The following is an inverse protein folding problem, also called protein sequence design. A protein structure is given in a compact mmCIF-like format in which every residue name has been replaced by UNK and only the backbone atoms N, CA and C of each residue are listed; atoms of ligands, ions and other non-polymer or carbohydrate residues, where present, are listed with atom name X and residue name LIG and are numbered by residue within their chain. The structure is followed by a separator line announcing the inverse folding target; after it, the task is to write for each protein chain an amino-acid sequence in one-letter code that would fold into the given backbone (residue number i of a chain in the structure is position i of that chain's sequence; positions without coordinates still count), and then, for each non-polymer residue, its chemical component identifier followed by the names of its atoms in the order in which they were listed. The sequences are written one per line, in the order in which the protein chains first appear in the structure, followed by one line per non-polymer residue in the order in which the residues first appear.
data_IF_625096747323
#
_entry.id   IF_625096747323
#
_cell.length_a   1.000
_cell.length_b   1.000
_cell.length_c   1.000
_cell.angle_alpha   90.00
_cell.angle_beta   90.00
_cell.angle_gamma   90.00
#
_symmetry.space_group_name_H-M   'P 1'
#
loop_
_entity.id
_entity.type
_entity.pdbx_description
1 polymer ?
#
# COMPACT_ATOMS: atom_id res chain seq x y z
N UNK A 1 -0.30 20.85 1.66
CA UNK A 1 -1.69 20.08 1.08
C UNK A 1 -2.15 21.78 1.10
N UNK A 2 -2.49 22.11 -0.42
CA UNK A 2 -3.90 22.74 -1.21
C UNK A 2 -4.94 21.93 -1.76
N UNK A 3 -6.28 22.69 -1.42
CA UNK A 3 -7.18 22.10 -1.86
C UNK A 3 -8.24 23.25 -2.29
N UNK A 4 -8.95 23.02 -3.37
CA UNK A 4 -9.32 24.52 -3.95
C UNK A 4 -10.64 23.56 -4.83
N UNK A 5 -12.24 23.67 -4.15
CA UNK A 5 -13.36 23.73 -4.36
C UNK A 5 -14.42 24.87 -5.51
N UNK A 6 -15.27 24.62 -6.18
CA UNK A 6 -16.47 25.32 -6.97
C UNK A 6 -17.52 24.86 -6.98
N UNK A 7 -18.32 25.21 -6.79
CA UNK A 7 -19.43 24.56 -6.73
C UNK A 7 -20.44 25.60 -6.94
N UNK A 8 -21.78 25.06 -8.00
CA UNK A 8 -22.36 25.82 -8.80
C UNK A 8 -24.05 24.79 -8.56
N UNK A 9 -24.63 25.38 -7.81
CA UNK A 9 -26.18 24.58 -7.69
C UNK A 9 -27.05 24.39 -8.69
N UNK A 10 -26.56 25.70 -9.58
CA UNK A 10 -27.40 25.56 -10.98
C UNK A 10 -26.88 26.16 -12.31
N UNK A 11 -26.04 24.85 -12.73
CA UNK A 11 -25.16 24.84 -14.04
C UNK A 11 -26.17 24.73 -15.23
N UNK A 12 -27.60 23.83 -15.07
CA UNK A 12 -28.22 23.68 -16.00
C UNK A 12 -29.64 23.22 -15.08
N UNK A 13 -30.82 23.58 -15.95
CA UNK A 13 -32.15 22.83 -15.73
C UNK A 13 -32.62 22.16 -16.69
N UNK A 14 -32.98 21.35 -15.97
CA UNK A 14 -33.86 19.96 -16.48
C UNK A 14 -35.42 20.04 -15.81
N UNK A 15 -36.31 19.54 -16.30
CA UNK A 15 -37.65 19.20 -16.09
C UNK A 15 -37.84 18.95 -14.46
N UNK A 16 -37.18 18.17 -14.22
CA UNK A 16 -37.16 18.23 -12.82
C UNK A 16 -36.39 18.73 -11.47
N UNK A 17 -35.71 19.61 -12.01
CA UNK A 17 -35.12 20.28 -11.28
C UNK A 17 -33.54 21.10 -11.94
N UNK A 18 -32.81 21.76 -10.91
CA UNK A 18 -31.00 22.23 -11.25
C UNK A 18 -30.37 21.47 -11.08
N UNK A 19 -29.94 21.29 -12.29
CA UNK A 19 -28.08 20.21 -12.45
C UNK A 19 -26.91 21.33 -11.76
N UNK A 20 -26.52 20.35 -10.43
CA UNK A 20 -25.18 21.34 -9.61
C UNK A 20 -24.46 20.36 -10.00
N UNK A 21 -23.26 21.49 -9.58
CA UNK A 21 -21.85 20.79 -10.20
C UNK A 21 -20.72 20.91 -9.00
N UNK A 22 -19.80 20.49 -9.10
CA UNK A 22 -19.06 20.62 -7.74
C UNK A 22 -17.34 20.35 -8.35
N UNK A 23 -16.35 21.18 -8.26
CA UNK A 23 -15.35 20.50 -9.09
C UNK A 23 -14.04 21.22 -8.56
N UNK A 24 -13.06 20.59 -8.07
CA UNK A 24 -12.07 20.63 -7.40
C UNK A 24 -10.60 20.10 -7.85
N UNK A 25 -9.61 20.66 -7.53
CA UNK A 25 -8.27 19.97 -7.45
C UNK A 25 -7.78 20.26 -6.06
N UNK A 26 -6.69 19.28 -5.78
CA UNK A 26 -6.04 18.97 -4.57
C UNK A 26 -4.69 18.47 -4.96
N UNK A 27 -3.83 19.33 -4.08
CA UNK A 27 -2.38 18.92 -4.11
C UNK A 27 -2.08 18.85 -3.06
N UNK A 28 -0.55 17.11 -2.77
CA UNK A 28 -0.74 16.85 -1.54
C UNK A 28 0.40 16.15 -1.82
N UNK A 29 2.03 16.62 -0.86
CA UNK A 29 2.61 16.16 -0.56
C UNK A 29 2.66 15.10 0.53
N UNK A 30 3.50 13.88 0.45
CA UNK A 30 3.00 12.96 1.30
C UNK A 30 4.73 12.61 1.72
N UNK A 31 4.98 12.70 2.87
CA UNK A 31 6.22 11.95 3.82
C UNK A 31 6.36 11.16 4.63
N UNK A 32 7.11 9.98 4.18
CA UNK A 32 7.58 8.89 5.19
C UNK A 32 8.89 9.01 5.65
N UNK A 33 9.29 8.83 7.15
CA UNK A 33 10.47 8.95 7.37
C UNK A 33 10.56 7.82 8.40
N UNK A 34 11.41 6.67 8.46
CA UNK A 34 11.13 5.72 9.83
C UNK A 34 12.82 5.93 10.27
N UNK A 35 12.93 6.64 10.96
CA UNK A 35 14.52 6.28 11.76
C UNK A 35 14.58 5.31 12.48
N UNK A 36 15.45 4.57 12.59
CA UNK A 36 15.57 3.41 13.12
C UNK A 36 16.92 3.56 14.12
N UNK A 37 16.52 2.77 15.69
CA UNK A 37 17.57 2.93 16.28
C UNK A 37 18.90 2.42 15.89
N UNK A 38 20.08 2.83 15.94
CA UNK A 38 21.34 2.46 15.37
C UNK A 38 21.45 0.77 15.86
N UNK A 39 21.29 0.23 16.78
CA UNK A 39 21.15 -1.18 16.97
C UNK A 39 20.12 -2.39 16.48
N UNK A 40 19.11 -1.66 15.71
CA UNK A 40 18.29 -2.30 14.76
C UNK A 40 18.47 -1.90 13.60
N UNK A 41 18.93 -0.61 12.38
CA UNK A 41 19.52 -0.09 11.42
C UNK A 41 20.50 -1.44 11.17
N UNK A 42 21.54 -1.87 12.00
CA UNK A 42 22.78 -2.09 11.58
C UNK A 42 23.51 -1.62 11.16
N UNK A 43 23.73 -0.51 11.78
CA UNK A 43 24.64 0.42 11.65
C UNK A 43 25.70 0.43 13.28
N UNK A 44 25.05 0.18 14.39
CA UNK A 44 26.02 -0.79 15.61
C UNK A 44 26.16 -2.70 15.21
N UNK A 45 27.82 -2.28 15.10
CA UNK A 45 28.46 -4.06 15.21
C UNK A 45 28.04 -4.44 16.82
N UNK A 46 26.92 -5.61 16.64
CA UNK A 46 27.81 -6.43 18.03
C UNK A 46 29.31 -6.74 18.30
N UNK A 47 29.51 -6.86 19.37
CA UNK A 47 30.59 -7.51 19.98
C UNK A 47 30.65 -8.93 19.84
N UNK A 48 30.87 -9.95 18.81
CA UNK A 48 30.94 -11.32 18.95
C UNK A 48 31.34 -11.97 20.65
N UNK A 49 30.75 -12.30 21.70
CA UNK A 49 31.69 -12.80 22.97
C UNK A 49 32.88 -13.69 22.53
N UNK A 50 34.10 -13.52 23.15
CA UNK A 50 34.88 -13.63 22.79
C UNK A 50 36.27 -12.93 22.37
N UNK A 51 36.02 -11.72 22.24
CA UNK A 51 37.22 -11.26 22.20
C UNK A 51 37.50 -10.81 20.11
N UNK A 52 36.29 -11.08 19.69
CA UNK A 52 36.28 -10.64 17.94
C UNK A 52 35.22 -10.11 18.10
N UNK A 53 35.93 -8.73 17.79
CA UNK A 53 35.25 -8.05 16.59
C UNK A 53 34.90 -8.00 15.09
N UNK A 54 34.14 -8.57 14.59
CA UNK A 54 33.75 -8.39 13.19
C UNK A 54 33.06 -7.24 12.79
N UNK A 55 33.95 -6.73 11.79
CA UNK A 55 33.71 -5.39 11.57
C UNK A 55 33.46 -5.49 10.46
N UNK A 56 33.47 -6.70 9.52
CA UNK A 56 32.64 -6.74 8.52
C UNK A 56 31.53 -7.30 8.71
N UNK A 57 30.25 -6.36 7.78
CA UNK A 57 28.86 -6.34 7.92
C UNK A 57 29.03 -7.14 6.72
N UNK A 58 28.31 -8.58 7.24
CA UNK A 58 28.04 -9.78 6.59
C UNK A 58 26.69 -9.49 5.89
N UNK A 59 26.42 -9.29 4.45
CA UNK A 59 25.03 -9.01 4.01
C UNK A 59 24.11 -10.52 4.27
N UNK A 60 22.99 -10.47 4.78
CA UNK A 60 22.09 -9.43 5.16
C UNK A 60 23.08 -8.64 6.69
N UNK A 61 22.44 -7.75 6.96
CA UNK A 61 22.65 -6.60 8.08
C UNK A 61 22.93 -7.51 9.00
N UNK A 62 23.82 -7.71 10.24
CA UNK A 62 23.03 -8.30 11.31
C UNK A 62 22.42 -7.06 12.34
N UNK A 63 21.55 -7.25 13.06
CA UNK A 63 21.26 -6.36 14.08
C UNK A 63 21.91 -6.84 15.49
N UNK A 64 21.64 -5.89 16.47
CA UNK A 64 22.61 -6.25 17.31
C UNK A 64 21.40 -6.48 18.38
N UNK A 65 19.90 -6.54 17.99
CA UNK A 65 19.28 -7.25 18.92
C UNK A 65 19.10 -8.41 18.58
N UNK A 66 19.24 -9.43 19.42
CA UNK A 66 18.70 -10.77 19.07
C UNK A 66 18.03 -11.47 18.77
N UNK A 67 17.13 -12.17 17.62
CA UNK A 67 16.00 -12.50 17.19
C UNK A 67 15.51 -11.25 16.22
N UNK A 68 15.99 -10.30 16.17
CA UNK A 68 15.49 -8.57 15.15
C UNK A 68 15.96 -9.15 13.96
N UNK A 69 15.38 -8.86 12.47
CA UNK A 69 16.18 -8.76 11.23
C UNK A 69 16.36 -7.55 11.13
N UNK A 70 17.30 -6.84 10.70
CA UNK A 70 18.33 -5.65 10.68
C UNK A 70 17.24 -5.38 9.54
N UNK A 71 16.81 -3.92 9.41
CA UNK A 71 15.66 -3.05 8.51
C UNK A 71 16.56 -1.29 8.70
N UNK A 72 16.89 -0.93 7.17
CA UNK A 72 17.74 0.04 7.80
C UNK A 72 16.46 1.08 7.86
N UNK A 73 16.99 1.99 8.01
CA UNK A 73 16.25 3.57 7.63
C UNK A 73 15.40 3.89 6.25
N UNK A 74 14.40 4.33 6.17
CA UNK A 74 13.80 4.39 4.53
C UNK A 74 13.18 6.13 4.56
N UNK A 75 13.30 6.65 3.69
CA UNK A 75 12.82 7.85 3.72
C UNK A 75 12.06 7.92 2.47
N UNK A 76 10.72 8.57 2.24
CA UNK A 76 9.99 8.50 1.23
C UNK A 76 9.42 9.66 1.10
N UNK A 77 9.14 10.15 -0.19
CA UNK A 77 8.38 11.35 -0.53
C UNK A 77 7.75 11.41 -1.45
N UNK A 78 6.20 11.58 -1.92
CA UNK A 78 5.80 11.61 -2.82
C UNK A 78 4.55 12.71 -3.38
N UNK A 79 4.55 13.51 -4.09
CA UNK A 79 3.23 14.86 -4.35
C UNK A 79 2.17 13.56 -5.43
N UNK A 80 1.45 14.01 -4.94
CA UNK A 80 -0.04 13.37 -5.51
C UNK A 80 -1.16 14.94 -5.84
N UNK A 81 -1.18 15.09 -7.13
CA UNK A 81 -2.04 15.59 -7.90
C UNK A 81 -3.62 15.09 -8.21
N UNK A 82 -4.86 15.56 -8.07
CA UNK A 82 -5.70 15.18 -8.16
C UNK A 82 -6.81 16.26 -9.09
N UNK A 83 -7.80 15.86 -9.67
CA UNK A 83 -8.64 16.70 -10.37
C UNK A 83 -9.76 16.04 -10.38
N UNK A 84 -11.00 16.24 -10.06
CA UNK A 84 -12.19 15.86 -9.60
C UNK A 84 -13.49 16.64 -9.83
N UNK A 85 -14.36 16.05 -10.32
CA UNK A 85 -15.61 16.68 -10.69
C UNK A 85 -17.05 15.57 -10.63
N UNK A 86 -18.12 16.27 -9.97
CA UNK A 86 -19.29 15.78 -9.34
C UNK A 86 -20.09 16.30 -9.79
N UNK A 87 -21.51 15.92 -10.60
CA UNK A 87 -22.84 15.79 -11.03
C UNK A 87 -24.25 15.71 -10.12
N UNK A 88 -24.79 16.63 -10.07
CA UNK A 88 -26.27 15.84 -9.08
C UNK A 88 -27.32 16.20 -10.21
N UNK A 89 -28.02 14.96 -10.83
CA UNK A 89 -28.57 15.50 -12.07
C UNK A 89 -30.23 14.74 -11.74
N UNK A 90 -31.31 15.66 -11.44
CA UNK A 90 -32.52 15.46 -11.04
C UNK A 90 -33.08 15.09 -12.46
N UNK A 91 -33.10 13.70 -13.01
CA UNK A 91 -33.27 13.15 -14.36
C UNK A 91 -35.26 13.48 -14.22
N UNK A 92 -35.78 12.98 -12.84
CA UNK A 92 -37.18 13.20 -13.27
C UNK A 92 -38.05 13.73 -11.36
N UNK A 93 -38.60 14.10 -11.03
CA UNK A 93 -39.40 13.91 -9.89
C UNK A 93 -38.97 13.60 -9.02
N UNK A 94 -38.52 12.07 -9.35
CA UNK A 94 -38.63 10.32 -8.24
C UNK A 94 -37.38 9.99 -8.82
N UNK A 95 -36.81 10.20 -9.70
CA UNK A 95 -35.10 9.74 -10.15
C UNK A 95 -34.58 10.88 -9.90
N UNK A 96 -33.04 10.68 -9.01
CA UNK A 96 -31.85 11.41 -9.07
C UNK A 96 -31.06 10.83 -9.26
N UNK A 97 -29.87 11.44 -10.17
CA UNK A 97 -28.23 10.38 -10.70
C UNK A 97 -27.24 11.63 -9.85
N UNK A 98 -26.68 10.64 -9.60
CA UNK A 98 -25.50 11.22 -9.28
C UNK A 98 -24.13 11.07 -10.15
N UNK A 99 -23.19 11.48 -10.21
CA UNK A 99 -22.06 11.28 -11.05
C UNK A 99 -20.76 11.48 -10.64
N UNK A 100 -19.93 11.11 -10.53
CA UNK A 100 -18.42 11.46 -10.22
C UNK A 100 -17.35 11.07 -10.71
N UNK A 101 -16.35 11.88 -11.29
CA UNK A 101 -14.52 11.52 -11.33
C UNK A 101 -13.74 12.01 -10.71
N UNK A 102 -12.68 11.19 -10.89
CA UNK A 102 -11.43 11.74 -9.85
C UNK A 102 -10.66 11.08 -10.94
N UNK A 103 -9.48 12.00 -10.75
CA UNK A 103 -8.19 11.91 -11.92
C UNK A 103 -6.83 11.90 -10.72
N UNK A 104 -6.61 11.32 -10.83
CA UNK A 104 -5.01 11.63 -9.87
C UNK A 104 -3.99 10.92 -10.49
N UNK A 105 -2.67 12.13 -10.29
CA UNK A 105 -1.23 11.83 -10.72
C UNK A 105 -0.45 11.47 -9.63
N UNK A 106 0.46 10.61 -9.65
CA UNK A 106 1.54 10.50 -8.53
C UNK A 106 2.61 10.33 -9.44
N UNK A 107 3.74 11.24 -8.40
CA UNK A 107 5.00 11.10 -8.91
C UNK A 107 5.54 10.23 -8.75
N UNK A 108 5.64 8.96 -7.77
CA UNK A 108 6.26 7.80 -7.84
C UNK A 108 5.42 6.51 -8.57
N UNK A 109 4.37 6.55 -9.07
CA UNK A 109 3.53 5.53 -9.94
C UNK A 109 2.28 6.05 -10.71
N UNK A 110 1.69 5.21 -11.70
CA UNK A 110 1.08 5.37 -12.74
C UNK A 110 -0.51 5.64 -12.30
N UNK A 111 -0.85 7.00 -13.28
CA UNK A 111 -2.30 7.94 -12.77
C UNK A 111 -3.45 6.84 -12.60
N UNK A 112 -4.11 7.37 -12.26
CA UNK A 112 -5.43 6.66 -11.91
C UNK A 112 -6.85 7.50 -12.17
N UNK A 113 -7.56 6.83 -12.55
CA UNK A 113 -8.89 7.49 -12.64
C UNK A 113 -10.06 6.90 -12.58
N UNK A 114 -10.87 7.23 -11.47
CA UNK A 114 -12.05 6.57 -11.31
C UNK A 114 -13.24 7.28 -11.29
N UNK A 115 -14.17 6.36 -11.19
CA UNK A 115 -15.65 7.13 -11.20
C UNK A 115 -16.93 6.46 -10.26
N UNK A 116 -17.62 7.11 -10.32
CA UNK A 116 -19.25 6.61 -9.70
C UNK A 116 -20.33 6.99 -10.08
N UNK A 117 -21.18 6.11 -10.48
CA UNK A 117 -22.41 6.71 -10.54
C UNK A 117 -23.51 5.83 -9.39
N UNK A 118 -24.15 7.05 -9.11
CA UNK A 118 -25.35 6.66 -8.11
C UNK A 118 -26.66 6.89 -8.77
N UNK A 119 -27.75 6.17 -8.33
CA UNK A 119 -28.99 6.64 -8.61
C UNK A 119 -29.95 5.99 -7.10
N UNK A 120 -30.77 7.25 -7.57
CA UNK A 120 -31.58 7.23 -6.40
C UNK A 120 -33.00 7.18 -6.74
N UNK A 121 -34.20 6.50 -6.46
CA UNK A 121 -35.40 6.46 -7.09
C UNK A 121 -36.54 6.73 -5.48
N UNK A 122 -37.89 7.50 -5.68
CA UNK A 122 -38.68 7.47 -4.83
C UNK A 122 -39.83 6.87 -5.17
N UNK A 123 -39.61 5.62 -5.51
CA UNK A 123 -41.00 4.50 -4.96
C UNK A 123 -42.29 5.48 -4.72
N UNK A 124 -42.29 5.54 -3.29
CA UNK A 124 -43.17 6.08 -2.89
C UNK A 124 -42.85 7.52 -1.60
N UNK A 125 -43.87 7.95 -1.11
CA UNK A 125 -43.67 8.38 -0.25
C UNK A 125 -42.76 8.17 1.08
N UNK A 126 -42.91 7.02 1.33
CA UNK A 126 -42.53 6.02 2.41
C UNK A 126 -41.28 5.17 2.01
N UNK A 127 -40.94 4.59 0.41
CA UNK A 127 -39.82 3.79 0.10
C UNK A 127 -38.70 4.81 -1.35
N UNK A 128 -37.80 4.69 -1.05
CA UNK A 128 -36.83 5.22 -1.50
C UNK A 128 -35.70 4.07 -2.11
N UNK A 129 -35.61 3.84 -2.78
CA UNK A 129 -34.23 2.65 -3.29
C UNK A 129 -33.21 3.13 -3.72
N UNK A 130 -31.86 2.87 -3.37
CA UNK A 130 -30.79 3.09 -3.89
C UNK A 130 -29.93 2.38 -4.55
N UNK A 131 -28.96 2.90 -5.57
CA UNK A 131 -28.22 1.74 -5.86
C UNK A 131 -26.95 3.25 -6.83
N UNK A 132 -25.65 2.44 -6.04
CA UNK A 132 -24.38 2.46 -6.75
C UNK A 132 -23.53 1.83 -7.19
N UNK A 133 -22.72 2.32 -8.06
CA UNK A 133 -21.47 1.95 -8.77
C UNK A 133 -20.19 2.89 -9.02
N UNK A 134 -19.28 1.89 -8.55
CA UNK A 134 -17.62 2.89 -8.20
C UNK A 134 -16.84 1.68 -8.53
N UNK A 135 -15.63 2.46 -9.48
CA UNK A 135 -14.34 2.21 -9.56
C UNK A 135 -13.46 2.67 -8.33
N UNK A 136 -12.70 1.48 -7.61
CA UNK A 136 -11.75 2.10 -7.26
C UNK A 136 -10.45 1.93 -7.49
N UNK A 137 -9.14 2.76 -7.04
CA UNK A 137 -8.14 2.33 -7.17
C UNK A 137 -7.04 2.71 -6.07
N UNK A 138 -6.12 2.27 -5.55
CA UNK A 138 -5.31 2.00 -4.43
C UNK A 138 -3.94 2.28 -4.89
N UNK A 139 -3.28 3.65 -4.29
CA UNK A 139 -1.89 3.76 -5.32
C UNK A 139 -0.92 2.71 -3.84
N UNK A 140 0.27 1.86 -4.34
CA UNK A 140 1.14 1.59 -3.44
C UNK A 140 1.21 2.65 -2.28
N UNK A 141 1.84 2.60 -0.73
CA UNK A 141 2.40 3.38 0.36
C UNK A 141 3.69 3.72 -0.20
N UNK A 142 3.83 4.95 0.26
CA UNK A 142 5.50 5.01 0.63
C UNK A 142 6.07 3.88 1.42
N UNK A 143 5.75 3.17 2.45
CA UNK A 143 6.37 1.98 2.60
C UNK A 143 6.49 0.87 1.68
N UNK A 144 5.25 0.88 1.22
CA UNK A 144 5.81 -0.70 0.08
C UNK A 144 6.74 -0.04 -1.40
N UNK A 145 6.99 0.97 -1.63
CA UNK A 145 7.81 1.48 -2.80
C UNK A 145 9.11 1.58 -2.09
N UNK A 146 9.17 2.30 -1.07
CA UNK A 146 10.73 2.62 -0.38
C UNK A 146 11.16 1.75 0.48
N UNK A 147 10.60 0.60 1.19
CA UNK A 147 10.84 -0.13 1.97
C UNK A 147 12.34 -1.11 1.52
N UNK A 148 13.36 -1.35 1.54
CA UNK A 148 14.18 -2.24 1.18
C UNK A 148 13.75 -3.64 1.63
N UNK A 149 14.81 -4.35 0.74
CA UNK A 149 14.63 -5.96 1.36
C UNK A 149 14.34 -6.02 2.30
N UNK A 150 13.93 -7.28 3.17
CA UNK A 150 13.71 -7.63 4.41
C UNK A 150 14.01 -9.37 4.55
N UNK A 151 15.40 -9.17 4.74
CA UNK A 151 15.83 -10.07 5.20
C UNK A 151 15.22 -11.69 6.17
N UNK A 152 14.29 -12.51 5.91
CA UNK A 152 14.26 -12.81 7.14
C UNK A 152 15.00 -14.24 7.16
N UNK A 153 15.76 -14.67 7.66
CA UNK A 153 16.17 -16.06 7.90
C UNK A 153 15.29 -16.81 9.14
N UNK A 154 15.01 -17.79 8.75
CA UNK A 154 13.98 -19.01 9.51
C UNK A 154 14.68 -20.28 9.66
N UNK A 155 14.91 -21.08 10.35
CA UNK A 155 15.14 -22.56 10.38
C UNK A 155 14.07 -23.18 10.15
N UNK A 156 13.65 -23.97 8.88
CA UNK A 156 12.70 -24.55 9.16
C UNK A 156 12.89 -26.06 8.84
N UNK A 157 12.83 -26.84 9.31
CA UNK A 157 12.90 -28.69 9.20
C UNK A 157 11.87 -28.90 8.29
N UNK A 158 12.37 -29.50 7.27
CA UNK A 158 11.92 -30.22 6.30
C UNK A 158 11.45 -31.86 6.86
N UNK A 159 10.30 -32.49 7.16
CA UNK A 159 10.62 -33.66 8.28
C UNK A 159 10.20 -34.86 7.18
N UNK A 160 10.16 -34.61 5.84
CA UNK A 160 10.46 -35.28 4.79
C UNK A 160 11.79 -35.79 4.30
N UNK A 161 12.30 -34.67 4.07
CA UNK A 161 14.07 -34.97 3.83
C UNK A 161 14.58 -35.27 5.12
N UNK A 162 14.70 -35.32 6.33
CA UNK A 162 15.05 -35.96 7.13
C UNK A 162 14.66 -37.32 7.22
N UNK A 163 13.28 -37.54 6.97
CA UNK A 163 12.99 -39.23 7.68
C UNK A 163 13.72 -39.46 6.04
N UNK A 164 13.52 -39.34 5.08
CA UNK A 164 14.41 -39.78 3.72
C UNK A 164 16.05 -40.01 4.07
N UNK A 165 16.36 -39.57 4.82
CA UNK A 165 18.08 -38.90 5.12
C UNK A 165 18.04 -40.21 6.12
N UNK A 166 17.66 -40.26 7.29
CA UNK A 166 17.54 -41.30 8.30
C UNK A 166 17.21 -42.73 7.92
N UNK A 167 16.19 -42.90 7.38
CA UNK A 167 15.93 -44.19 6.35
C UNK A 167 16.82 -44.65 5.58
N UNK A 168 17.75 -43.75 4.78
CA UNK A 168 19.14 -44.20 3.95
C UNK A 168 20.22 -44.17 4.60
N UNK A 169 20.74 -43.75 5.22
CA UNK A 169 21.97 -43.76 6.53
C UNK A 169 21.96 -43.95 7.87
N UNK A 170 21.28 -44.79 7.85
CA UNK A 170 21.50 -46.18 9.67
C UNK A 170 22.37 -45.16 10.51
N UNK A 171 21.64 -44.29 11.33
CA UNK A 171 22.32 -43.42 12.11
C UNK A 171 23.33 -42.30 11.97
N UNK A 172 23.49 -41.79 10.84
CA UNK A 172 24.59 -40.53 11.06
C UNK A 172 23.70 -39.43 11.32
N UNK A 173 23.77 -38.62 12.44
CA UNK A 173 23.35 -37.26 12.85
C UNK A 173 23.25 -36.47 11.50
N UNK A 174 22.01 -36.21 10.69
CA UNK A 174 21.90 -35.09 9.52
C UNK A 174 21.99 -33.84 11.00
N UNK A 175 23.39 -32.94 9.98
CA UNK A 175 23.39 -31.60 10.72
C UNK A 175 22.25 -30.62 9.95
N UNK A 176 21.20 -29.88 11.06
CA UNK A 176 19.91 -29.25 10.68
C UNK A 176 20.77 -28.11 9.65
N UNK A 177 21.15 -28.27 8.08
CA UNK A 177 21.59 -27.05 7.61
C UNK A 177 20.28 -26.89 6.51
N UNK A 178 19.94 -25.34 6.81
CA UNK A 178 19.28 -24.72 5.46
C UNK A 178 18.26 -23.61 6.03
N UNK A 179 18.96 -22.61 5.87
CA UNK A 179 18.55 -21.11 5.67
C UNK A 179 17.68 -20.96 4.47
N UNK A 180 16.74 -21.13 4.33
CA UNK A 180 15.95 -20.84 3.05
C UNK A 180 15.47 -19.41 3.16
N UNK A 181 16.28 -18.90 2.40
CA UNK A 181 16.27 -16.95 2.27
C UNK A 181 15.08 -17.01 1.50
N UNK A 182 13.67 -16.37 2.02
CA UNK A 182 12.74 -15.71 2.02
C UNK A 182 13.20 -14.22 1.07
N UNK A 183 12.93 -14.08 0.68
CA UNK A 183 12.91 -12.33 -0.24
C UNK A 183 11.84 -12.21 -0.75
N UNK A 184 10.84 -11.68 -0.10
CA UNK A 184 9.84 -10.78 -0.80
C UNK A 184 10.04 -10.36 -1.91
N UNK A 185 9.71 -10.28 -3.25
CA UNK A 185 9.41 -9.49 -4.46
C UNK A 185 9.03 -8.04 -3.99
N UNK A 186 10.09 -7.31 -4.97
CA UNK A 186 9.59 -5.57 -4.35
C UNK A 186 8.00 -5.75 -5.51
N UNK A 187 7.34 -5.06 -5.12
CA UNK A 187 6.30 -4.20 -5.92
C UNK A 187 6.70 -3.86 -7.18
N UNK A 188 7.64 -3.74 -7.51
CA UNK A 188 8.29 -3.30 -9.05
C UNK A 188 8.40 -4.60 -9.84
N UNK A 189 7.92 -5.65 -9.08
CA UNK A 189 8.15 -7.16 -9.61
C UNK A 189 7.48 -7.81 -10.55
N UNK A 190 6.35 -7.07 -10.22
CA UNK A 190 4.57 -7.38 -10.69
C UNK A 190 4.06 -6.55 -11.92
N UNK A 191 5.10 -5.86 -12.70
CA UNK A 191 4.98 -4.87 -14.12
C UNK A 191 4.80 -5.49 -15.27
#
# INVERSE_FOLDING_TARGET
MFDVKFSHPEIAQLPAGPVSVLIGFEAREETYDDDRDPLLDGTITNQVCCGVTSTTRSHPFTSAVMGSSPTVDVYGEKDVESAFVEFILPITEKLTAQLAARHEEFSDSDSATVGRLALGYDYSDSVRIRGSYSTAFRPPNLIQVNQPYVTRSGTREDALHKYVIYKNNNDTQVSSGSCLLYTSPSPRDFG
#
